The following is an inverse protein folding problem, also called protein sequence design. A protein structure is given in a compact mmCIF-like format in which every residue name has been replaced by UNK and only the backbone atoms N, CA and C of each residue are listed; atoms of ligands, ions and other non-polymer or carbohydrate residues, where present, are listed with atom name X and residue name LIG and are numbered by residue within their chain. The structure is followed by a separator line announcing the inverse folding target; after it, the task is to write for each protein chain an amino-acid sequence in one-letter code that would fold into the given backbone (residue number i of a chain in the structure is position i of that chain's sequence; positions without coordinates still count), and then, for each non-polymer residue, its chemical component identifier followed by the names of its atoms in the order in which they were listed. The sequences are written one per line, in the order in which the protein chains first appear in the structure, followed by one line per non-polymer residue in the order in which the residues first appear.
data_IF_656729971355
#
_entry.id   IF_656729971355
#
_cell.length_a   1.000
_cell.length_b   1.000
_cell.length_c   1.000
_cell.angle_alpha   90.00
_cell.angle_beta   90.00
_cell.angle_gamma   90.00
#
_symmetry.space_group_name_H-M   'P 1'
#
loop_
_entity.id
_entity.type
_entity.pdbx_description
1 polymer ?
#
# COMPACT_ATOMS: atom_id res chain seq x y z
N UNK A 1 15.24 -27.14 -0.11
CA UNK A 1 14.54 -28.41 -0.19
C UNK A 1 13.54 -28.44 -0.64
N UNK A 2 13.05 -28.98 -1.75
CA UNK A 2 11.50 -29.14 -2.30
C UNK A 2 10.52 -30.17 -1.80
N UNK A 3 9.82 -30.19 -0.80
CA UNK A 3 9.15 -30.88 -0.44
C UNK A 3 7.83 -30.62 -1.55
N UNK A 4 7.97 -31.50 -2.69
CA UNK A 4 6.80 -31.84 -3.35
C UNK A 4 5.20 -32.38 -2.91
N UNK A 5 4.66 -32.01 -1.71
CA UNK A 5 3.55 -32.52 -1.91
C UNK A 5 2.59 -31.61 -2.58
N UNK A 6 1.78 -32.36 -3.48
CA UNK A 6 0.79 -31.36 -4.32
C UNK A 6 0.04 -30.47 -3.98
N UNK A 7 -0.56 -30.90 -2.70
CA UNK A 7 -1.21 -29.47 -1.71
C UNK A 7 -0.39 -27.97 -1.68
N UNK A 8 1.04 -28.28 -1.52
CA UNK A 8 2.25 -27.00 -0.91
C UNK A 8 2.33 -26.27 -2.49
N UNK A 9 2.40 -26.72 -4.09
CA UNK A 9 2.22 -26.59 -4.96
C UNK A 9 0.97 -26.13 -5.35
N UNK A 10 0.19 -26.59 -5.19
CA UNK A 10 -1.54 -25.60 -5.62
C UNK A 10 -1.40 -24.58 -4.68
N UNK A 11 -1.10 -24.72 -3.50
CA UNK A 11 -1.12 -23.14 -2.73
C UNK A 11 -0.49 -22.47 -2.93
N UNK A 12 1.17 -22.85 -3.24
CA UNK A 12 1.77 -21.27 -3.72
C UNK A 12 1.68 -20.92 -4.91
N UNK A 13 1.01 -21.41 -6.02
CA UNK A 13 0.45 -20.84 -7.26
C UNK A 13 -1.12 -20.19 -6.85
N UNK A 14 -1.38 -20.55 -5.83
CA UNK A 14 -2.57 -19.45 -5.58
C UNK A 14 -2.53 -18.60 -5.16
N UNK A 15 -1.41 -18.36 -4.20
CA UNK A 15 -1.19 -17.29 -3.43
C UNK A 15 -0.13 -16.31 -4.22
N UNK A 16 0.96 -16.95 -5.38
CA UNK A 16 1.35 -16.25 -6.16
C UNK A 16 -0.07 -15.35 -7.25
N UNK A 17 -0.69 -16.10 -7.82
CA UNK A 17 -1.78 -15.70 -8.85
C UNK A 17 -2.25 -14.36 -8.12
N UNK A 18 -2.79 -14.82 -6.69
CA UNK A 18 -3.68 -13.71 -6.05
C UNK A 18 -2.67 -12.39 -5.94
N UNK A 19 -1.45 -12.76 -5.56
CA UNK A 19 -0.56 -11.51 -5.26
C UNK A 19 -0.24 -10.56 -6.83
N UNK A 20 -0.19 -11.47 -8.01
CA UNK A 20 0.40 -10.56 -8.97
C UNK A 20 -1.22 -9.86 -9.32
N UNK A 21 -2.26 -10.43 -9.11
CA UNK A 21 -3.34 -10.06 -9.01
C UNK A 21 -3.52 -8.51 -8.80
N UNK A 22 -3.33 -8.56 -7.39
CA UNK A 22 -3.50 -7.75 -6.25
C UNK A 22 -2.00 -6.42 -6.79
N UNK A 23 -1.33 -6.51 -7.38
CA UNK A 23 0.18 -6.08 -8.11
C UNK A 23 -0.66 -5.24 -9.56
N UNK A 24 -0.90 -5.87 -10.06
CA UNK A 24 -1.60 -5.19 -11.50
C UNK A 24 -2.71 -4.55 -11.28
N UNK A 25 -3.42 -5.19 -10.76
CA UNK A 25 -4.41 -3.84 -9.90
C UNK A 25 -3.73 -2.84 -9.88
N UNK A 26 -2.69 -2.50 -8.67
CA UNK A 26 -2.50 -1.53 -8.26
C UNK A 26 -2.06 -0.20 -9.31
N UNK A 27 -0.86 -1.38 -10.43
CA UNK A 27 0.03 -0.80 -11.32
C UNK A 27 -1.27 0.01 -12.30
N UNK A 28 -2.51 -0.39 -12.85
CA UNK A 28 -3.56 -0.13 -13.29
C UNK A 28 -3.94 1.33 -13.13
N UNK A 29 -4.34 1.36 -11.40
CA UNK A 29 -4.57 2.70 -10.56
C UNK A 29 -3.99 3.28 -10.81
N UNK A 30 -2.41 3.22 -10.97
CA UNK A 30 -1.44 4.14 -10.56
C UNK A 30 -1.91 5.06 -12.13
N UNK A 31 -1.91 4.85 -13.28
CA UNK A 31 -1.59 4.74 -14.49
C UNK A 31 -2.97 5.63 -14.65
N UNK A 32 -3.91 5.07 -14.36
CA UNK A 32 -5.45 6.07 -14.40
C UNK A 32 -5.33 6.77 -13.66
N UNK A 33 -4.47 7.49 -12.48
CA UNK A 33 -4.30 8.38 -11.55
C UNK A 33 -3.17 9.31 -12.61
N UNK A 34 -2.92 9.27 -13.25
CA UNK A 34 -1.73 9.47 -13.66
C UNK A 34 -0.47 9.99 -12.86
N UNK A 35 -0.32 8.64 -12.13
CA UNK A 35 0.96 8.78 -11.39
C UNK A 35 2.28 7.99 -12.08
N UNK A 36 2.89 8.69 -12.57
CA UNK A 36 4.23 8.02 -14.00
C UNK A 36 5.04 7.39 -13.00
N UNK A 37 5.00 6.84 -12.01
CA UNK A 37 5.90 5.96 -11.35
C UNK A 37 5.47 4.25 -11.21
N UNK A 38 6.80 3.39 -11.15
CA UNK A 38 6.85 2.08 -10.92
C UNK A 38 6.28 1.90 -9.74
N UNK A 39 5.26 0.67 -9.58
CA UNK A 39 4.56 0.05 -7.98
C UNK A 39 5.85 0.16 -7.25
N UNK A 40 6.85 0.11 -7.66
CA UNK A 40 7.79 -0.71 -6.53
C UNK A 40 8.78 0.52 -5.68
N UNK A 41 8.33 1.99 -6.60
CA UNK A 41 8.82 3.13 -6.17
C UNK A 41 7.81 3.43 -5.37
N UNK A 42 6.77 3.80 -5.59
CA UNK A 42 5.54 3.92 -4.75
C UNK A 42 5.46 3.25 -3.67
N UNK A 43 5.78 1.49 -3.35
CA UNK A 43 5.81 1.36 -1.85
C UNK A 43 6.98 2.03 -1.41
N UNK A 44 8.46 1.94 -1.83
CA UNK A 44 9.38 2.61 -1.18
C UNK A 44 9.02 3.81 -0.77
N UNK A 45 8.54 4.76 -1.70
CA UNK A 45 7.57 6.10 -0.80
C UNK A 45 6.99 5.77 0.42
N UNK A 46 5.97 5.27 -0.53
CA UNK A 46 5.30 4.91 1.28
C UNK A 46 5.74 4.38 2.71
N UNK A 47 6.71 3.32 2.25
CA UNK A 47 7.12 3.17 3.46
C UNK A 47 7.67 4.57 4.36
N UNK A 48 8.56 5.35 4.27
CA UNK A 48 8.86 6.19 4.37
C UNK A 48 7.75 7.29 5.17
N UNK A 49 6.73 7.16 4.77
CA UNK A 49 5.52 8.09 5.37
C UNK A 49 5.35 7.64 6.39
N UNK A 50 5.59 8.37 7.82
CA UNK A 50 5.19 8.52 9.40
C UNK A 50 4.35 8.47 9.57
N UNK A 51 3.71 7.82 10.08
CA UNK A 51 2.21 8.04 11.21
C UNK A 51 2.68 8.02 12.63
N UNK A 52 2.69 9.39 13.23
CA UNK A 52 3.03 10.05 14.66
C UNK A 52 1.38 10.14 15.36
N UNK A 53 1.40 8.97 16.34
CA UNK A 53 0.55 8.91 16.96
C UNK A 53 1.16 9.65 18.89
N UNK A 54 -0.12 10.48 18.81
CA UNK A 54 0.59 11.60 20.23
C UNK A 54 -0.69 11.24 21.33
N UNK A 55 0.05 10.80 22.51
CA UNK A 55 -1.46 10.41 23.52
C UNK A 55 -1.42 11.96 24.06
N UNK A 56 -2.37 12.79 23.95
CA UNK A 56 -2.37 14.05 24.98
C UNK A 56 -2.41 13.53 26.60
N UNK A 57 -1.33 14.47 27.59
CA UNK A 57 -1.55 14.00 28.44
C UNK A 57 -2.56 14.07 29.34
N UNK A 58 -3.79 14.91 28.74
CA UNK A 58 -4.95 15.44 29.83
C UNK A 58 -6.01 15.23 29.39
N UNK A 59 -6.36 14.94 28.04
CA UNK A 59 -7.67 14.30 27.73
C UNK A 59 -7.60 12.32 27.23
N UNK A 60 -6.41 11.72 27.54
CA UNK A 60 -6.09 10.72 27.15
C UNK A 60 -6.29 10.07 25.68
N UNK A 61 -7.40 11.13 24.85
CA UNK A 61 -7.14 10.74 23.32
C UNK A 61 -5.66 10.84 22.65
N UNK A 62 -5.73 9.82 21.57
CA UNK A 62 -4.48 9.44 20.45
C UNK A 62 -4.90 10.33 19.68
N UNK A 63 -4.30 11.26 19.24
CA UNK A 63 -4.38 11.64 18.81
C UNK A 63 -3.24 11.37 17.17
N UNK A 64 -3.59 10.69 15.80
CA UNK A 64 -2.97 10.04 14.96
C UNK A 64 -2.77 10.84 13.51
N UNK A 65 -1.55 11.32 13.65
CA UNK A 65 -1.09 12.07 12.12
C UNK A 65 -0.22 11.09 11.39
N UNK A 66 -0.85 11.60 10.09
CA UNK A 66 0.03 11.14 9.00
C UNK A 66 0.98 12.32 8.21
N UNK A 67 2.49 12.05 8.55
CA UNK A 67 3.34 13.10 7.73
C UNK A 67 3.53 13.09 6.31
N UNK A 68 2.65 13.71 5.46
CA UNK A 68 2.87 13.99 4.24
C UNK A 68 3.91 14.97 3.61
N UNK A 69 5.23 14.28 3.59
CA UNK A 69 6.05 15.95 3.25
C UNK A 69 5.74 16.04 1.99
N UNK A 70 6.66 16.93 1.41
CA UNK A 70 6.85 17.33 0.08
C UNK A 70 7.48 15.92 -1.08
N UNK A 71 8.30 15.40 -0.38
CA UNK A 71 8.84 14.12 -1.18
C UNK A 71 7.50 13.13 -1.41
N UNK A 72 6.38 13.22 -0.48
CA UNK A 72 5.25 12.46 -0.77
C UNK A 72 3.92 12.88 -1.31
N UNK A 73 4.10 14.23 -2.04
CA UNK A 73 2.86 14.60 -2.54
C UNK A 73 2.55 14.08 -3.79
N UNK A 74 3.25 13.34 -4.26
CA UNK A 74 3.39 12.60 -5.92
C UNK A 74 1.96 11.31 -5.42
N UNK A 75 2.67 10.46 -4.52
CA UNK A 75 1.65 9.49 -3.54
C UNK A 75 0.36 10.02 -2.61
N UNK A 76 0.11 11.26 -2.49
CA UNK A 76 -0.93 11.49 -1.46
C UNK A 76 -2.07 11.69 -1.98
N UNK A 77 -2.43 11.52 -3.29
CA UNK A 77 -3.85 10.29 -3.63
C UNK A 77 -4.11 9.32 -3.57
N UNK A 78 -3.45 8.35 -3.04
CA UNK A 78 -3.48 7.03 -2.32
C UNK A 78 -3.84 7.06 -1.23
N UNK A 79 -3.63 7.75 -0.16
CA UNK A 79 -3.62 8.02 1.24
C UNK A 79 -4.96 8.81 1.33
N UNK A 80 -5.56 8.92 0.48
CA UNK A 80 -7.60 9.49 0.43
C UNK A 80 -8.27 8.62 0.77
N UNK A 81 -9.06 8.86 2.00
CA UNK A 81 -10.07 7.76 1.83
C UNK A 81 -10.52 7.34 0.39
N UNK A 82 -11.22 8.40 -0.25
CA UNK A 82 -12.37 7.96 -1.21
C UNK A 82 -11.38 7.63 -2.80
N UNK A 83 -10.05 7.57 -2.49
CA UNK A 83 -9.31 7.07 -3.80
C UNK A 83 -9.91 5.42 -4.02
N UNK A 84 -9.83 4.59 -2.86
CA UNK A 84 -10.47 3.48 -3.39
C UNK A 84 -11.57 2.57 -3.54
N UNK A 85 -12.44 3.89 -3.50
CA UNK A 85 -14.28 3.90 -3.73
C UNK A 85 -14.01 4.05 -5.21
N UNK A 86 -15.01 2.48 -5.46
CA UNK A 86 -15.22 2.48 -6.97
C UNK A 86 -16.35 2.88 -7.13
N UNK A 87 -15.89 4.14 -8.54
CA UNK A 87 -17.07 4.70 -8.76
C UNK A 87 -18.28 3.79 -9.93
#
# INVERSE_FOLDING_TARGET
MFHFTRKRIEAHICICFVALKVYKELERMLEASEIRMSVDKVLALAKTITTIQIKLPLNKEVYTQTMLMTRHQKIAKLFDENFWVTQ
#
